data_IF_134238635773
#
_entry.id   IF_134238635773
#
_cell.length_a   1.000
_cell.length_b   1.000
_cell.length_c   1.000
_cell.angle_alpha   90.00
_cell.angle_beta   90.00
_cell.angle_gamma   90.00
#
_symmetry.space_group_name_H-M   'P 1'
#
loop_
_entity.id
_entity.type
_entity.pdbx_description
1 polymer ?
#
# COMPACT_ATOMS: atom_id res chain seq x y z
N UNK A 1 -6.54 -26.24 18.63
CA UNK A 1 -5.89 -25.77 18.87
C UNK A 1 -5.82 -24.66 19.97
N UNK A 2 -5.25 -24.17 20.56
CA UNK A 2 -5.31 -23.00 21.40
C UNK A 2 -4.77 -22.21 20.73
N UNK A 3 -6.24 -21.17 19.89
CA UNK A 3 -6.00 -20.29 19.28
C UNK A 3 -5.54 -18.44 20.12
N UNK A 4 -5.43 -18.60 21.19
CA UNK A 4 -5.24 -17.44 22.12
C UNK A 4 -3.52 -17.41 22.30
N UNK A 5 -2.78 -17.58 22.14
CA UNK A 5 -1.17 -17.05 22.28
C UNK A 5 -1.04 -15.92 23.58
N UNK A 6 -0.10 -16.44 24.39
CA UNK A 6 0.25 -15.08 25.51
C UNK A 6 0.40 -13.74 24.48
N UNK A 7 0.65 -13.89 23.60
CA UNK A 7 1.40 -12.20 22.96
C UNK A 7 0.15 -11.94 22.47
N UNK A 8 -1.00 -12.81 22.01
CA UNK A 8 -2.09 -12.47 21.38
C UNK A 8 -2.77 -11.76 22.59
N UNK A 9 -2.98 -12.51 23.86
CA UNK A 9 -3.78 -11.91 24.37
C UNK A 9 -3.59 -10.94 25.19
N UNK A 10 -2.33 -10.50 25.73
CA UNK A 10 -1.41 -9.24 26.04
C UNK A 10 -1.55 -8.13 25.18
N UNK A 11 -1.46 -8.49 23.33
CA UNK A 11 -2.33 -6.89 22.44
C UNK A 11 -3.69 -6.71 22.45
N UNK A 12 -4.30 -8.26 22.49
CA UNK A 12 -5.89 -7.43 22.41
C UNK A 12 -6.45 -7.01 23.69
N UNK A 13 -6.04 -7.34 24.91
CA UNK A 13 -6.15 -6.69 26.02
C UNK A 13 -5.87 -4.67 25.78
N UNK A 14 -5.20 -4.82 25.54
CA UNK A 14 -4.38 -3.42 25.65
C UNK A 14 -5.16 -2.53 24.39
N UNK A 15 -5.85 -3.19 23.17
CA UNK A 15 -6.91 -2.66 22.77
C UNK A 15 -8.05 -2.47 22.72
N UNK A 16 -8.33 -3.21 23.95
CA UNK A 16 -9.81 -2.99 24.59
C UNK A 16 -10.55 -4.67 24.58
N UNK A 17 -10.16 -5.87 24.04
CA UNK A 17 -11.11 -6.89 23.89
C UNK A 17 -10.24 -8.28 24.53
N UNK A 18 -11.04 -9.44 24.37
CA UNK A 18 -10.20 -10.43 24.69
C UNK A 18 -10.21 -11.63 23.81
N UNK A 19 -9.67 -12.59 23.68
CA UNK A 19 -9.44 -13.79 22.79
C UNK A 19 -11.20 -14.58 22.66
N UNK A 20 -11.97 -14.23 23.66
CA UNK A 20 -13.36 -14.38 24.07
C UNK A 20 -13.85 -13.97 22.77
N UNK A 21 -13.96 -12.46 22.81
CA UNK A 21 -14.48 -11.56 21.72
C UNK A 21 -14.13 -11.80 20.09
N UNK A 22 -13.40 -12.51 19.82
CA UNK A 22 -12.98 -12.61 18.53
C UNK A 22 -13.79 -13.40 17.13
N UNK A 23 -14.86 -14.35 18.22
CA UNK A 23 -15.24 -15.14 17.11
C UNK A 23 -14.89 -16.15 16.61
N UNK A 24 -15.40 -16.47 15.39
CA UNK A 24 -15.52 -17.37 14.51
C UNK A 24 -14.41 -17.27 13.63
N UNK A 25 -14.69 -18.23 12.38
CA UNK A 25 -14.00 -17.64 11.06
C UNK A 25 -14.55 -16.60 10.43
N UNK A 26 -15.83 -16.29 10.51
CA UNK A 26 -16.20 -14.97 10.22
C UNK A 26 -16.89 -14.59 11.26
N UNK A 27 -16.82 -13.00 11.61
CA UNK A 27 -17.83 -12.78 12.34
C UNK A 27 -18.35 -11.40 12.10
N UNK A 28 -19.44 -11.29 12.80
CA UNK A 28 -20.30 -9.76 12.20
C UNK A 28 -20.16 -8.94 13.43
N UNK A 29 -20.21 -7.54 13.62
CA UNK A 29 -19.88 -6.64 14.74
C UNK A 29 -20.68 -5.34 14.12
N UNK A 30 -22.02 -5.14 15.31
CA UNK A 30 -22.43 -3.18 14.92
C UNK A 30 -20.99 -2.56 14.47
N UNK A 31 -21.22 -1.66 13.44
CA UNK A 31 -20.65 -0.67 13.57
C UNK A 31 -20.54 0.66 14.25
N UNK A 32 -21.16 0.82 14.83
CA UNK A 32 -21.89 1.41 16.26
C UNK A 32 -21.72 0.58 17.89
N UNK A 33 -20.77 -0.43 17.65
CA UNK A 33 -20.30 -0.77 18.76
C UNK A 33 -18.51 -1.08 18.97
N UNK A 34 -17.95 -0.51 18.00
CA UNK A 34 -16.63 -0.78 17.77
C UNK A 34 -15.81 -0.05 19.21
N UNK A 35 -14.42 -0.42 19.23
CA UNK A 35 -14.53 0.27 20.51
C UNK A 35 -14.16 1.92 20.03
N UNK A 36 -13.85 2.44 19.26
CA UNK A 36 -13.88 3.98 19.28
C UNK A 36 -14.73 4.14 17.78
N UNK A 37 -14.97 5.45 17.80
CA UNK A 37 -15.62 5.92 16.36
C UNK A 37 -14.57 6.00 15.22
N UNK A 38 -13.34 6.34 14.98
CA UNK A 38 -12.70 5.71 14.20
C UNK A 38 -12.47 5.10 13.32
N UNK A 39 -12.71 3.65 14.01
CA UNK A 39 -12.71 2.35 13.47
C UNK A 39 -14.01 2.50 12.05
N UNK A 40 -15.00 2.62 12.64
CA UNK A 40 -15.90 2.56 11.25
C UNK A 40 -15.95 3.91 10.25
N UNK A 41 -15.32 4.96 10.46
CA UNK A 41 -14.79 5.72 9.93
C UNK A 41 -13.61 5.01 8.93
N UNK A 42 -12.78 4.42 9.16
CA UNK A 42 -11.45 3.79 8.61
C UNK A 42 -11.81 2.72 7.68
N UNK A 43 -12.94 1.71 8.16
CA UNK A 43 -13.40 0.40 7.53
C UNK A 43 -14.41 1.45 6.35
N UNK A 44 -15.15 1.72 6.61
CA UNK A 44 -15.97 2.85 5.22
C UNK A 44 -14.41 3.67 4.14
N UNK A 45 -13.96 4.26 4.55
CA UNK A 45 -13.05 5.17 4.05
C UNK A 45 -11.99 3.73 3.17
N UNK A 46 -11.86 2.63 3.65
CA UNK A 46 -10.42 1.78 3.56
C UNK A 46 -12.05 0.75 2.03
N UNK A 47 -12.96 0.02 2.92
CA UNK A 47 -13.59 -0.92 1.92
C UNK A 47 -14.15 0.03 0.31
N UNK A 48 -14.85 1.22 0.81
CA UNK A 48 -15.36 1.96 -0.19
C UNK A 48 -14.66 1.93 -1.41
N UNK A 49 -13.48 2.39 -1.11
CA UNK A 49 -12.54 2.72 -2.04
C UNK A 49 -12.06 1.95 -3.03
N UNK A 50 -11.53 -0.16 -1.88
CA UNK A 50 -11.48 -1.00 -3.02
C UNK A 50 -12.42 -1.45 -3.81
N UNK A 51 -13.87 -1.41 -3.56
CA UNK A 51 -14.96 -1.86 -4.27
C UNK A 51 -14.52 -0.37 -5.04
N UNK A 52 -14.80 0.33 -5.36
CA UNK A 52 -14.58 2.04 -6.46
C UNK A 52 -13.48 1.47 -7.40
N UNK A 53 -12.09 0.81 -6.73
CA UNK A 53 -11.19 0.70 -7.92
C UNK A 53 -11.49 -0.53 -8.38
N UNK A 54 -12.03 -1.59 -7.73
CA UNK A 54 -12.84 -3.02 -8.46
C UNK A 54 -13.61 -2.80 -9.88
N UNK A 55 -14.43 -1.65 -9.40
CA UNK A 55 -15.54 -1.01 -10.26
C UNK A 55 -14.40 -0.22 -11.47
N UNK A 56 -13.77 0.33 -11.54
CA UNK A 56 -12.73 1.02 -12.04
C UNK A 56 -11.71 0.00 -12.73
N UNK A 57 -11.28 -1.03 -12.52
CA UNK A 57 -10.49 -2.03 -13.20
C UNK A 57 -11.62 -2.93 -14.29
N UNK A 58 -12.80 -3.35 -13.93
CA UNK A 58 -13.64 -3.87 -14.27
C UNK A 58 -13.83 -2.73 -15.98
N UNK A 59 -14.44 -1.75 -15.16
CA UNK A 59 -14.69 -0.51 -16.63
C UNK A 59 -13.24 -0.69 -17.32
N UNK A 60 -12.04 -1.00 -17.06
CA UNK A 60 -11.10 -0.67 -17.99
C UNK A 60 -10.92 -2.01 -18.55
N UNK A 61 -10.78 -3.25 -18.34
CA UNK A 61 -11.12 -4.62 -18.76
C UNK A 61 -11.78 -4.32 -19.58
N UNK A 62 -13.11 -4.08 -19.94
CA UNK A 62 -14.47 -3.99 -20.75
C UNK A 62 -14.13 -3.00 -21.88
N UNK A 63 -12.82 -2.07 -21.37
CA UNK A 63 -12.46 -1.08 -22.93
C UNK A 63 -11.45 -2.14 -23.56
N UNK A 64 -10.53 -3.17 -22.82
CA UNK A 64 -9.62 -3.94 -23.26
C UNK A 64 -8.49 -3.82 -22.85
N UNK A 65 -8.15 -3.00 -21.46
CA UNK A 65 -7.19 -2.66 -20.26
C UNK A 65 -7.15 -3.93 -19.24
N UNK A 66 -6.62 -4.98 -19.47
CA UNK A 66 -6.46 -5.70 -18.22
C UNK A 66 -5.76 -5.61 -17.11
N UNK A 67 -4.91 -4.74 -17.27
CA UNK A 67 -3.96 -4.36 -16.43
C UNK A 67 -4.61 -3.65 -14.89
N UNK A 68 -5.71 -3.18 -14.59
CA UNK A 68 -5.96 -2.79 -13.45
C UNK A 68 -6.81 -3.99 -12.66
N UNK A 69 -7.17 -4.85 -13.56
CA UNK A 69 -7.63 -6.04 -12.81
C UNK A 69 -6.68 -7.08 -12.18
N UNK A 70 -5.60 -7.33 -12.82
CA UNK A 70 -4.32 -7.55 -12.22
C UNK A 70 -3.71 -7.18 -11.47
N UNK A 71 -3.37 -5.47 -11.06
CA UNK A 71 -3.04 -5.00 -9.68
C UNK A 71 -3.67 -5.35 -9.04
N UNK A 72 -5.76 -5.36 -9.03
CA UNK A 72 -6.63 -5.80 -8.08
C UNK A 72 -6.27 -6.95 -7.41
N UNK A 73 -6.56 -7.92 -8.13
CA UNK A 73 -6.31 -9.46 -7.99
C UNK A 73 -5.00 -9.91 -7.50
N UNK A 74 -4.20 -8.96 -8.19
CA UNK A 74 -2.57 -9.73 -7.60
C UNK A 74 -1.70 -9.03 -6.42
N UNK A 75 -2.94 -8.33 -6.02
CA UNK A 75 -2.22 -7.26 -4.27
C UNK A 75 -3.19 -8.32 -3.80
N UNK A 76 -4.31 -8.67 -3.81
CA UNK A 76 -5.23 -10.04 -3.15
C UNK A 76 -4.58 -11.05 -3.13
N UNK A 77 -3.83 -11.40 -4.11
CA UNK A 77 -3.33 -12.87 -4.08
C UNK A 77 -2.08 -12.81 -3.11
N UNK A 78 -1.02 -11.47 -3.72
CA UNK A 78 0.17 -11.12 -2.48
C UNK A 78 -0.79 -11.41 -0.79
N UNK A 79 -1.93 -10.71 -0.40
CA UNK A 79 -2.17 -10.81 0.53
C UNK A 79 -2.47 -12.09 1.06
N UNK A 80 -3.03 -13.05 0.36
CA UNK A 80 -3.37 -14.49 1.00
C UNK A 80 -2.49 -15.15 0.98
N UNK A 81 -0.88 -14.89 -0.06
CA UNK A 81 0.23 -15.57 0.71
C UNK A 81 0.91 -15.16 1.94
N UNK A 82 0.89 -13.77 1.98
CA UNK A 82 1.81 -13.05 3.38
C UNK A 82 1.33 -13.06 4.53
N UNK A 83 -0.48 -13.18 4.88
CA UNK A 83 -0.71 -12.64 5.83
C UNK A 83 -1.34 -14.11 6.95
N UNK A 84 -1.66 -14.88 6.13
CA UNK A 84 -1.80 -16.26 7.20
C UNK A 84 -0.33 -16.66 7.68
N UNK A 85 0.43 -16.92 7.06
CA UNK A 85 1.65 -17.31 7.84
C UNK A 85 1.77 -16.18 9.12
N UNK A 86 1.39 -15.00 9.18
CA UNK A 86 1.36 -13.95 10.20
C UNK A 86 1.27 -13.96 11.27
N UNK A 87 -0.07 -14.26 11.20
CA UNK A 87 -1.25 -14.45 11.89
C UNK A 87 -1.22 -15.75 12.70
N UNK A 88 -0.54 -16.73 11.71
CA UNK A 88 -1.09 -17.87 12.29
C UNK A 88 0.43 -18.78 12.47
N UNK A 89 1.69 -18.41 13.28
CA UNK A 89 2.80 -18.90 12.63
C UNK A 89 3.03 -20.48 13.18
N UNK A 90 2.10 -20.48 13.96
CA UNK A 90 2.30 -22.29 14.82
C UNK A 90 1.39 -23.42 13.65
N UNK A 91 1.03 -22.70 12.67
CA UNK A 91 -0.25 -23.21 12.16
C UNK A 91 0.53 -23.82 10.38
N UNK A 92 1.68 -22.78 10.64
CA UNK A 92 2.44 -22.90 9.58
C UNK A 92 3.75 -23.55 9.56
N UNK A 93 4.23 -24.10 10.95
CA UNK A 93 5.67 -24.20 11.71
C UNK A 93 6.78 -23.75 11.62
N UNK A 94 6.65 -22.37 12.35
CA UNK A 94 7.52 -21.06 12.11
C UNK A 94 7.45 -20.52 13.38
N UNK A 95 6.56 -21.21 14.68
CA UNK A 95 6.21 -20.58 15.31
C UNK A 95 7.46 -20.24 16.17
N UNK A 96 8.76 -21.32 16.03
CA UNK A 96 9.99 -21.08 16.75
C UNK A 96 10.89 -19.90 15.80
N UNK A 97 10.69 -19.78 15.17
CA UNK A 97 11.08 -18.43 14.84
C UNK A 97 10.14 -17.21 14.62
N UNK A 98 9.13 -17.39 14.76
CA UNK A 98 8.15 -15.84 14.51
C UNK A 98 6.97 -16.38 15.36
N UNK A 99 6.73 -15.20 16.60
CA UNK A 99 6.16 -15.49 17.55
C UNK A 99 4.59 -13.95 16.43
N UNK A 100 3.48 -13.81 16.95
CA UNK A 100 2.43 -12.68 16.82
C UNK A 100 3.14 -11.94 16.52
N UNK A 101 2.92 -11.14 15.26
CA UNK A 101 3.69 -9.54 14.47
C UNK A 101 3.00 -8.77 15.47
N UNK A 102 1.94 -8.91 14.94
CA UNK A 102 0.86 -7.76 15.73
C UNK A 102 -0.82 -7.75 15.47
N UNK A 103 -1.53 -7.72 16.18
CA UNK A 103 -3.31 -7.82 16.05
C UNK A 103 -4.21 -6.19 15.85
N UNK A 104 -4.66 -6.66 15.21
CA UNK A 104 -6.05 -5.46 14.76
C UNK A 104 -7.23 -5.90 15.94
N UNK A 105 -7.58 -4.27 15.84
CA UNK A 105 -9.12 -4.61 16.85
C UNK A 105 -9.98 -4.45 15.98
N UNK A 106 -10.92 -5.34 16.58
CA UNK A 106 -12.45 -5.92 16.23
C UNK A 106 -13.09 -4.79 15.48
N UNK A 107 -13.33 -5.59 14.22
CA UNK A 107 -14.01 -4.62 13.15
C UNK A 107 -15.17 -5.25 12.40
N UNK A 108 -16.05 -4.31 12.37
CA UNK A 108 -17.97 -4.81 12.11
C UNK A 108 -17.52 -6.14 11.13
N UNK A 109 -16.74 -6.39 9.95
CA UNK A 109 -16.51 -7.45 9.35
C UNK A 109 -14.90 -8.50 9.79
N UNK A 110 -15.24 -9.14 9.92
CA UNK A 110 -13.59 -10.38 10.60
C UNK A 110 -13.59 -11.51 9.76
N UNK A 111 -12.57 -12.53 9.57
CA UNK A 111 -12.05 -13.61 9.33
C UNK A 111 -11.04 -13.76 9.96
N UNK A 112 -10.92 -14.72 10.15
CA UNK A 112 -9.61 -15.78 11.14
C UNK A 112 -9.68 -15.83 12.25
N UNK A 113 -11.05 -15.78 13.14
CA UNK A 113 -11.11 -15.58 14.21
C UNK A 113 -9.96 -14.19 14.87
N UNK A 114 -10.78 -13.21 14.19
CA UNK A 114 -10.57 -11.49 14.62
C UNK A 114 -9.20 -11.87 14.08
N UNK A 115 -8.43 -11.85 13.55
CA UNK A 115 -7.17 -11.43 13.01
C UNK A 115 -6.94 -11.20 11.85
N UNK A 116 -7.88 -11.55 10.32
CA UNK A 116 -8.29 -10.73 9.24
C UNK A 116 -9.13 -9.83 9.33
N UNK A 117 -9.34 -8.61 9.80
CA UNK A 117 -10.23 -7.60 9.37
C UNK A 117 -10.88 -7.16 8.13
N UNK A 118 -11.97 -6.75 7.75
CA UNK A 118 -12.11 -7.03 6.03
C UNK A 118 -11.54 -5.49 5.23
N UNK A 119 -11.07 -4.49 6.04
CA UNK A 119 -10.82 -3.32 5.82
C UNK A 119 -9.19 -3.55 5.06
N UNK A 120 -8.92 -4.92 5.61
CA UNK A 120 -7.26 -5.38 5.86
C UNK A 120 -7.43 -5.77 4.31
N UNK A 121 -8.23 -6.76 4.23
CA UNK A 121 -8.28 -7.67 2.53
C UNK A 121 -8.71 -6.44 1.88
N UNK A 122 -9.27 -5.26 1.82
CA UNK A 122 -9.39 -3.96 1.07
C UNK A 122 -8.39 -3.03 0.92
N UNK A 123 -7.20 -2.73 1.78
CA UNK A 123 -6.38 -1.86 1.70
C UNK A 123 -5.81 -2.11 0.64
N UNK A 124 -5.01 -3.36 0.71
CA UNK A 124 -3.91 -3.94 -0.52
C UNK A 124 -4.55 -3.67 -1.76
N UNK A 125 -5.45 -4.19 -2.31
CA UNK A 125 -6.34 -3.78 -4.12
C UNK A 125 -6.34 -2.21 -3.64
N UNK A 126 -6.95 -1.63 -2.59
CA UNK A 126 -7.14 -0.03 -3.07
C UNK A 126 -5.66 0.82 -2.96
N UNK A 127 -4.75 0.90 -2.00
CA UNK A 127 -3.89 1.33 -2.29
C UNK A 127 -2.75 0.98 -3.98
N UNK A 128 -2.77 -0.33 -3.85
CA UNK A 128 -1.90 -0.89 -4.89
C UNK A 128 -2.57 -0.39 -6.36
N UNK A 129 -3.83 0.00 -6.30
CA UNK A 129 -4.61 0.29 -7.69
C UNK A 129 -4.80 1.79 -7.40
N UNK A 130 -4.93 2.96 -6.58
CA UNK A 130 -4.90 4.12 -6.38
C UNK A 130 -3.44 4.72 -6.89
N UNK A 131 -2.58 3.79 -6.36
CA UNK A 131 -1.11 4.58 -6.52
C UNK A 131 -0.44 3.92 -7.97
N UNK A 132 -1.18 2.95 -8.16
CA UNK A 132 -0.82 2.33 -9.58
C UNK A 132 -1.51 3.93 -10.48
N UNK A 133 -2.58 3.99 -10.51
CA UNK A 133 -3.11 4.90 -11.30
C UNK A 133 -3.15 5.99 -11.74
N UNK A 134 -2.74 6.69 -10.28
CA UNK A 134 -2.06 8.00 -10.20
C UNK A 134 -0.53 8.22 -10.83
N UNK A 135 0.45 7.03 -10.97
CA UNK A 135 1.65 7.04 -11.18
C UNK A 135 1.52 6.84 -13.00
N UNK A 136 0.59 6.10 -13.32
CA UNK A 136 -0.11 5.77 -14.61
C UNK A 136 -0.65 7.39 -15.76
N UNK A 137 -1.77 8.23 -14.64
CA UNK A 137 -1.85 9.28 -15.10
C UNK A 137 -0.83 10.34 -15.53
N UNK A 138 0.58 10.52 -14.47
CA UNK A 138 1.96 11.17 -14.41
C UNK A 138 2.87 10.79 -15.56
N UNK A 139 2.10 9.76 -16.38
CA UNK A 139 2.81 9.37 -17.58
C UNK A 139 4.15 8.79 -17.50
N UNK A 140 4.68 8.16 -16.30
CA UNK A 140 5.75 7.60 -15.72
C UNK A 140 6.36 6.33 -16.72
N UNK A 141 5.01 5.41 -16.65
CA UNK A 141 5.54 4.07 -17.20
C UNK A 141 5.82 4.59 -18.88
N UNK A 142 5.21 5.12 -19.08
CA UNK A 142 5.64 5.55 -20.73
C UNK A 142 6.69 6.41 -21.10
N UNK A 143 7.13 7.18 -20.51
CA UNK A 143 8.47 8.37 -20.44
C UNK A 143 9.63 7.63 -19.53
N UNK A 144 9.53 7.07 -18.66
CA UNK A 144 10.47 6.40 -17.90
C UNK A 144 11.05 5.44 -18.05
N UNK A 145 9.84 4.14 -18.73
CA UNK A 145 9.96 3.22 -18.45
C UNK A 145 9.51 2.12 -17.11
N UNK A 146 9.32 0.88 -17.49
CA UNK A 146 7.93 0.04 -15.82
C UNK A 146 9.02 0.07 -14.88
N UNK A 147 10.39 -0.10 -14.46
CA UNK A 147 11.38 0.09 -13.42
C UNK A 147 11.02 1.40 -12.42
N UNK A 148 11.30 2.03 -13.42
CA UNK A 148 11.07 3.81 -12.46
C UNK A 148 9.73 3.98 -12.01
N UNK A 149 9.07 3.40 -13.26
CA UNK A 149 6.97 3.66 -12.89
C UNK A 149 6.99 2.75 -11.82
N UNK A 150 7.63 2.06 -11.34
CA UNK A 150 7.06 1.02 -10.44
C UNK A 150 8.14 1.42 -9.02
N UNK A 151 9.09 1.87 -9.11
CA UNK A 151 9.84 2.78 -8.31
C UNK A 151 9.09 3.43 -7.42
N UNK A 152 8.26 4.35 -8.83
CA UNK A 152 7.13 5.49 -8.03
C UNK A 152 6.38 4.80 -7.48
N UNK A 153 5.55 3.97 -8.04
CA UNK A 153 3.90 3.51 -7.40
C UNK A 153 4.83 3.17 -5.92
N UNK A 154 6.00 2.48 -5.62
CA UNK A 154 6.34 2.55 -4.39
C UNK A 154 6.50 3.49 -3.99
N UNK A 155 7.29 4.85 -4.24
CA UNK A 155 6.97 6.24 -3.09
C UNK A 155 5.44 6.57 -2.88
N UNK A 156 4.74 6.57 -4.21
CA UNK A 156 3.00 7.14 -4.02
C UNK A 156 2.38 6.16 -3.00
N UNK A 157 2.17 5.04 -3.48
CA UNK A 157 2.08 3.63 -2.12
C UNK A 157 2.24 4.25 -0.68
N UNK A 158 3.60 4.09 -0.39
CA UNK A 158 4.30 4.35 0.87
C UNK A 158 3.84 5.88 1.09
N UNK A 159 3.74 7.02 0.23
CA UNK A 159 2.82 7.99 0.96
C UNK A 159 1.52 8.07 1.90
N UNK A 160 0.47 7.09 0.77
CA UNK A 160 -0.79 7.39 1.43
C UNK A 160 -0.44 6.50 2.65
N UNK A 161 -0.01 4.92 2.44
CA UNK A 161 0.30 4.09 3.19
C UNK A 161 0.49 4.57 4.95
N UNK A 162 1.47 5.34 5.13
CA UNK A 162 2.47 5.53 6.09
C UNK A 162 2.02 6.93 6.54
N UNK A 163 0.73 7.22 6.30
CA UNK A 163 -0.18 8.44 6.78
C UNK A 163 -0.78 7.36 7.45
N UNK A 164 -1.63 6.47 7.24
CA UNK A 164 -2.53 5.85 8.14
C UNK A 164 -1.42 4.42 8.96
N UNK A 165 -0.64 4.36 8.50
CA UNK A 165 0.52 3.33 9.20
C UNK A 165 0.78 3.82 11.06
N UNK A 166 1.12 5.48 10.93
CA UNK A 166 1.88 6.01 11.81
C UNK A 166 0.67 6.68 12.84
N UNK A 167 -1.06 6.08 12.39
CA UNK A 167 -1.86 6.98 13.28
C UNK A 167 -2.54 5.59 13.83
N UNK A 168 -2.53 4.59 13.18
CA UNK A 168 -3.32 3.36 13.76
C UNK A 168 -3.16 3.12 14.88
N UNK A 169 -1.50 2.56 15.51
CA UNK A 169 -1.90 2.57 16.85
C UNK A 169 -1.98 3.40 17.78
N UNK A 170 -1.67 4.84 17.89
CA UNK A 170 -2.08 5.59 18.61
C UNK A 170 -3.75 5.84 18.40
N UNK A 171 -4.54 5.32 17.42
CA UNK A 171 -5.95 5.26 17.35
C UNK A 171 -6.37 4.02 17.89
N UNK A 172 -5.55 2.74 18.34
CA UNK A 172 -6.05 1.33 18.81
C UNK A 172 -6.36 0.67 17.45
N UNK A 173 -5.94 1.03 16.10
CA UNK A 173 -6.88 0.17 14.67
C UNK A 173 -5.63 -1.18 15.00
N UNK A 174 -4.78 -0.86 15.79
CA UNK A 174 -3.63 -2.61 15.35
C UNK A 174 -2.64 -2.28 16.47
N UNK A 175 -2.03 -3.14 16.71
CA UNK A 175 -0.71 -2.69 18.14
C UNK A 175 0.40 -4.14 17.59
N UNK A 176 1.22 -3.29 17.58
CA UNK A 176 2.53 -4.20 16.96
C UNK A 176 3.38 -4.71 17.79
N UNK A 177 3.70 -5.97 18.04
CA UNK A 177 4.65 -6.73 19.39
C UNK A 177 6.06 -6.02 19.26
N UNK A 178 5.95 -5.18 20.41
CA UNK A 178 7.04 -4.65 20.91
C UNK A 178 8.23 -5.64 20.89
N UNK A 179 8.14 -6.58 21.51
CA UNK A 179 9.58 -7.98 21.62
C UNK A 179 9.36 -8.71 20.82
N UNK A 180 8.98 -8.65 19.41
CA UNK A 180 8.95 -9.22 17.94
C UNK A 180 10.07 -8.81 17.44
N UNK A 181 11.17 -9.63 17.08
CA UNK A 181 12.27 -9.52 16.60
C UNK A 181 12.33 -8.94 15.29
N UNK A 182 10.94 -9.17 14.34
CA UNK A 182 10.80 -8.80 13.08
C UNK A 182 10.33 -7.33 13.09
N UNK A 183 9.75 -6.91 13.83
CA UNK A 183 9.23 -5.36 14.07
C UNK A 183 10.31 -4.45 14.51
N UNK A 184 11.36 -4.98 15.04
CA UNK A 184 12.56 -4.61 14.71
C UNK A 184 13.34 -3.68 14.24
N UNK A 185 14.21 -2.45 14.06
CA UNK A 185 14.26 -1.76 15.05
C UNK A 185 12.48 -0.66 14.35
N UNK A 186 11.87 -0.45 15.41
CA UNK A 186 11.00 0.87 14.91
C UNK A 186 11.29 2.01 15.05
N UNK A 187 10.53 3.01 14.16
CA UNK A 187 10.82 4.31 13.86
C UNK A 187 9.03 4.89 14.27
N UNK A 188 9.64 5.74 15.43
CA UNK A 188 8.08 5.37 16.88
C UNK A 188 7.52 4.25 16.87
N UNK A 189 6.23 4.78 16.77
CA UNK A 189 4.93 3.56 16.83
C UNK A 189 5.27 2.37 15.70
N UNK A 190 6.10 2.38 14.92
CA UNK A 190 5.46 1.56 13.82
C UNK A 190 7.11 1.17 13.16
N UNK A 191 7.33 -0.72 12.72
CA UNK A 191 8.25 -0.93 12.30
C UNK A 191 8.80 -0.66 11.14
N UNK A 192 10.76 -0.66 11.25
CA UNK A 192 11.13 -0.20 10.12
C UNK A 192 10.81 -0.73 8.77
N UNK A 193 10.65 -2.42 8.94
CA UNK A 193 10.36 -3.15 7.97
C UNK A 193 8.87 -2.86 7.59
N UNK A 194 7.92 -2.10 8.13
CA UNK A 194 6.85 -1.60 7.76
C UNK A 194 6.94 -0.23 6.56
N UNK A 195 7.46 0.24 7.17
CA UNK A 195 8.12 1.56 6.12
C UNK A 195 8.50 1.09 5.07
N UNK A 196 9.36 0.40 5.23
CA UNK A 196 10.37 0.21 4.02
C UNK A 196 9.44 -1.40 3.02
N UNK A 197 9.12 -2.16 3.37
CA UNK A 197 8.53 -3.73 2.90
C UNK A 197 7.21 -3.38 2.25
N UNK A 198 6.45 -3.39 3.47
CA UNK A 198 5.20 -3.12 3.40
C UNK A 198 4.61 -1.69 2.83
N UNK A 199 4.98 -0.89 3.05
CA UNK A 199 4.72 0.72 2.55
C UNK A 199 5.21 0.91 0.98
N UNK A 200 6.11 0.37 0.64
CA UNK A 200 6.79 0.78 -0.93
C UNK A 200 7.19 -0.54 -1.68
N UNK A 201 8.46 -1.91 -0.99
CA UNK A 201 9.20 -2.28 -1.64
C UNK A 201 8.07 -3.22 -2.34
N UNK A 202 6.93 -3.95 -1.23
CA UNK A 202 5.81 -5.18 -2.35
C UNK A 202 5.05 -4.34 -3.10
N UNK A 203 4.51 -3.08 -3.59
CA UNK A 203 4.04 -2.20 -4.48
C UNK A 203 4.33 -1.96 -5.75
N UNK A 204 5.76 -1.46 -5.14
CA UNK A 204 6.92 -1.79 -6.34
C UNK A 204 7.28 -2.72 -7.36
N UNK A 205 7.06 -4.18 -6.58
CA UNK A 205 7.45 -5.25 -6.93
C UNK A 205 6.33 -6.00 -7.44
N UNK A 206 4.77 -5.53 -7.24
CA UNK A 206 3.86 -5.93 -7.86
C UNK A 206 3.24 -5.13 -9.08
N UNK A 207 3.84 -3.90 -9.27
CA UNK A 207 3.80 -2.85 -10.17
C UNK A 207 4.67 -3.68 -10.87
N UNK A 208 5.68 -4.01 -11.15
CA UNK A 208 7.12 -4.01 -12.10
C UNK A 208 6.65 -5.41 -12.58
N UNK A 209 5.89 -6.78 -12.08
CA UNK A 209 5.38 -7.88 -12.19
C UNK A 209 4.12 -7.49 -13.08
N UNK A 210 3.01 -6.55 -12.51
CA UNK A 210 1.93 -6.46 -13.62
C UNK A 210 2.69 -5.83 -15.25
N UNK A 211 3.15 -5.04 -14.55
CA UNK A 211 3.67 -4.32 -15.91
C UNK A 211 4.47 -5.12 -17.02
N UNK A 212 5.29 -5.92 -16.80
CA UNK A 212 6.16 -7.62 -16.99
C UNK A 212 5.25 -8.22 -17.50
N UNK A 213 3.88 -8.54 -17.14
CA UNK A 213 3.05 -9.78 -17.47
C UNK A 213 1.96 -9.28 -18.61
N UNK A 214 1.24 -8.17 -18.26
CA UNK A 214 -0.10 -7.92 -18.70
C UNK A 214 0.63 -6.37 -18.80
N UNK A 215 0.56 -5.50 -18.54
CA UNK A 215 0.48 -3.79 -18.80
C UNK A 215 0.87 -3.62 -19.89
N UNK A 216 2.26 -4.06 -19.98
CA UNK A 216 2.65 -3.56 -21.65
C UNK A 216 2.62 -4.22 -22.98
N UNK A 217 1.66 -5.25 -22.88
CA UNK A 217 0.75 -5.72 -23.71
C UNK A 217 -0.16 -5.65 -24.10
N UNK A 218 -0.98 -5.17 -23.51
CA UNK A 218 -2.63 -4.77 -23.79
C UNK A 218 -2.95 -4.16 -25.18
N UNK A 219 -2.24 -3.76 -25.75
CA UNK A 219 -2.09 -2.52 -26.89
C UNK A 219 -1.92 -3.41 -28.01
N UNK A 220 -1.43 -4.49 -27.69
CA UNK A 220 -1.06 -5.65 -28.89
C UNK A 220 -2.02 -6.67 -28.63
N UNK A 221 -2.29 -6.94 -27.66
CA UNK A 221 -3.70 -8.35 -27.43
C UNK A 221 -4.48 -8.46 -26.30
N UNK A 222 -5.79 -9.16 -26.26
CA UNK A 222 -6.34 -8.82 -25.48
C UNK A 222 -6.31 -10.16 -24.76
N UNK A 223 -6.11 -10.56 -23.31
CA UNK A 223 -6.10 -11.58 -22.61
C UNK A 223 -7.47 -12.29 -22.48
N UNK A 224 -7.30 -13.96 -22.62
CA UNK A 224 -8.72 -14.89 -22.12
C UNK A 224 -8.37 -14.52 -20.74
N UNK A 225 -9.91 -15.07 -20.03
CA UNK A 225 -10.32 -15.48 -18.74
C UNK A 225 -8.91 -16.05 -18.27
N UNK A 226 -8.55 -17.35 -18.57
CA UNK A 226 -7.37 -18.35 -17.91
C UNK A 226 -6.02 -17.39 -18.27
N UNK A 227 -6.21 -16.57 -19.58
CA UNK A 227 -4.82 -16.40 -19.23
C UNK A 227 -4.60 -15.06 -18.22
N UNK A 228 -5.61 -14.18 -17.89
CA UNK A 228 -5.62 -13.50 -16.61
C UNK A 228 -5.35 -14.16 -15.34
N UNK A 229 -5.82 -14.92 -15.62
CA UNK A 229 -6.10 -15.68 -14.06
C UNK A 229 -4.57 -16.52 -13.50
N UNK A 230 -3.86 -16.70 -13.84
CA UNK A 230 -2.47 -17.24 -13.50
C UNK A 230 -1.68 -16.63 -13.84
N UNK A 231 -1.89 -15.21 -14.51
CA UNK A 231 -1.02 -14.23 -14.68
C UNK A 231 -1.02 -13.38 -13.23
N UNK A 232 -1.94 -13.28 -12.60
CA UNK A 232 -2.16 -12.64 -11.31
C UNK A 232 -2.16 -13.42 -10.71
N UNK A 233 -2.47 -14.45 -10.35
CA UNK A 233 -1.58 -15.78 -9.23
C UNK A 233 -0.02 -15.77 -9.26
N UNK A 234 0.57 -15.86 -10.30
CA UNK A 234 2.21 -15.55 -10.73
C UNK A 234 2.77 -13.98 -10.11
N UNK A 235 1.75 -13.01 -10.38
CA UNK A 235 2.48 -11.53 -10.34
C UNK A 235 2.06 -11.62 -8.47
N UNK A 236 0.93 -12.13 -7.56
CA UNK A 236 0.89 -12.45 -6.44
C UNK A 236 2.22 -12.89 -5.57
N UNK A 237 2.32 -13.93 -6.35
CA UNK A 237 3.56 -15.23 -5.66
C UNK A 237 4.77 -14.34 -5.91
N UNK A 238 5.44 -13.14 -7.04
CA UNK A 238 6.65 -12.93 -7.46
C UNK A 238 6.52 -11.71 -6.77
N UNK A 239 5.52 -11.04 -6.60
CA UNK A 239 5.72 -9.80 -5.83
C UNK A 239 5.67 -10.35 -4.25
N UNK A 240 5.61 -11.48 -3.61
CA UNK A 240 6.03 -11.84 -2.22
C UNK A 240 7.18 -12.25 -2.57
N UNK A 241 7.90 -13.00 -3.28
CA UNK A 241 9.19 -13.14 -3.22
C UNK A 241 9.94 -11.98 -3.33
N UNK A 242 9.42 -10.80 -4.09
CA UNK A 242 10.28 -9.36 -3.94
C UNK A 242 10.22 -8.84 -2.44
N UNK A 243 9.38 -9.19 -1.43
CA UNK A 243 9.42 -8.96 -0.77
C UNK A 243 10.21 -9.51 0.28
N UNK A 244 10.59 -10.75 0.44
CA UNK A 244 11.95 -11.14 0.90
C UNK A 244 13.01 -10.91 0.27
N UNK A 245 13.56 -10.19 -1.13
CA UNK A 245 14.56 -10.33 -1.85
C UNK A 245 14.96 -8.83 -1.79
N UNK A 246 14.10 -8.18 -2.27
CA UNK A 246 14.40 -6.23 -1.98
C UNK A 246 15.27 -5.90 -0.60
N UNK A 247 14.58 -6.02 0.53
CA UNK A 247 15.16 -6.23 1.74
C UNK A 247 16.36 -6.74 2.38
N UNK A 248 16.84 -7.71 1.31
CA UNK A 248 18.19 -8.43 2.01
C UNK A 248 18.80 -7.74 2.43
N UNK A 249 19.63 -6.77 1.66
CA UNK A 249 20.56 -6.07 2.43
C UNK A 249 20.60 -5.18 3.39
N UNK A 250 19.42 -5.29 4.01
CA UNK A 250 18.90 -4.97 5.18
C UNK A 250 18.70 -5.76 6.70
N UNK A 251 18.18 -7.30 5.86
CA UNK A 251 18.10 -8.24 6.62
C UNK A 251 19.92 -8.94 7.44
N UNK A 252 20.97 -8.99 5.83
CA UNK A 252 21.94 -9.21 6.07
C UNK A 252 23.09 -8.70 6.95
N UNK A 253 23.10 -7.27 6.15
CA UNK A 253 24.09 -6.37 6.97
C UNK A 253 23.38 -6.07 8.38
N UNK A 254 22.50 -5.83 8.71
CA UNK A 254 21.69 -5.54 9.57
C UNK A 254 21.81 -6.50 10.56
N UNK A 255 21.88 -7.81 10.82
CA UNK A 255 22.67 -9.08 11.51
C UNK A 255 23.98 -8.34 12.68
N UNK A 256 24.11 -7.07 11.99
CA UNK A 256 25.07 -6.18 13.08
C UNK A 256 24.37 -5.34 14.25
N UNK A 257 23.37 -5.40 13.96
CA UNK A 257 22.65 -4.65 15.18
C UNK A 257 21.47 -4.04 14.67
N UNK A 258 20.41 -3.58 15.31
CA UNK A 258 19.36 -2.98 15.11
C UNK A 258 19.53 -1.68 14.40
N UNK A 259 20.51 -0.72 15.15
CA UNK A 259 20.45 0.75 14.41
C UNK A 259 21.01 0.90 12.97
N UNK A 260 21.95 -0.51 12.80
CA UNK A 260 22.57 -0.74 11.40
C UNK A 260 21.37 -1.64 10.49
N UNK A 261 20.83 -1.76 11.06
CA UNK A 261 19.32 -3.02 10.20
C UNK A 261 18.16 -1.49 9.54
N UNK A 262 18.14 -0.92 10.71
CA UNK A 262 17.44 0.50 10.31
C UNK A 262 17.78 1.61 9.53
N UNK A 263 19.13 1.53 9.64
CA UNK A 263 19.62 2.51 8.80
C UNK A 263 20.22 2.12 7.02
N UNK A 264 20.41 0.59 7.16
CA UNK A 264 20.12 0.08 5.58
C UNK A 264 18.90 -0.05 4.98
N UNK A 265 17.66 0.11 5.78
CA UNK A 265 16.17 0.15 5.60
C UNK A 265 15.71 1.51 4.38
N UNK A 266 16.49 2.65 5.64
CA UNK A 266 16.18 4.47 5.23
C UNK A 266 17.01 4.11 4.52
N UNK A 267 18.10 3.70 3.85
CA UNK A 267 18.78 4.08 2.69
C UNK A 267 18.12 3.09 1.15
N UNK A 268 17.64 2.15 1.65
CA UNK A 268 16.83 1.13 0.86
C UNK A 268 15.74 1.99 0.36
N UNK A 269 14.88 2.55 0.94
CA UNK A 269 13.74 3.55 0.79
C UNK A 269 14.31 4.80 0.41
N UNK A 270 15.65 5.79 0.32
CA UNK A 270 15.78 6.94 -0.10
C UNK A 270 16.76 6.18 -1.72
N UNK A 271 17.06 5.44 -1.44
CA UNK A 271 17.32 5.21 -3.11
C UNK A 271 16.20 4.86 -3.92
N UNK A 272 15.43 3.85 -3.37
CA UNK A 272 14.23 3.93 -4.46
C UNK A 272 12.87 5.29 -4.55
N UNK A 273 13.05 6.29 -3.58
CA UNK A 273 12.49 7.46 -3.34
C UNK A 273 13.17 8.54 -4.46
N UNK A 274 14.46 8.53 -4.29
CA UNK A 274 15.18 9.26 -5.38
C UNK A 274 15.18 8.26 -6.65
N UNK A 275 15.24 7.35 -7.12
CA UNK A 275 14.87 6.93 -8.61
C UNK A 275 13.33 7.34 -8.89
N UNK A 276 12.53 7.23 -8.24
CA UNK A 276 10.76 7.72 -8.69
C UNK A 276 11.11 9.09 -8.69
N UNK A 277 11.45 10.44 -7.83
CA UNK A 277 11.86 11.37 -7.91
C UNK A 277 12.46 12.11 -9.08
N UNK A 278 13.34 11.18 -9.70
CA UNK A 278 14.34 11.11 -10.91
C UNK A 278 13.23 11.20 -11.61
N UNK A 279 12.47 9.95 -11.96
CA UNK A 279 11.17 9.67 -13.02
C UNK A 279 10.08 10.69 -13.31
N UNK A 280 9.59 11.07 -11.69
CA UNK A 280 8.83 12.55 -11.63
C UNK A 280 9.12 13.45 -12.68
N UNK A 281 10.26 13.97 -12.03
CA UNK A 281 11.25 15.49 -12.61
C UNK A 281 11.15 14.98 -14.21
N UNK A 282 11.85 13.93 -14.87
CA UNK A 282 12.13 14.08 -16.09
C UNK A 282 10.50 13.94 -17.08
N UNK A 283 9.66 13.43 -15.97
CA UNK A 283 8.08 12.97 -16.97
C UNK A 283 7.73 14.72 -16.52
N UNK A 284 7.66 15.58 -15.69
CA UNK A 284 7.35 16.91 -15.84
C UNK A 284 8.16 18.22 -16.74
N UNK A 285 9.39 17.96 -16.78
CA UNK A 285 10.16 18.33 -17.62
C UNK A 285 11.63 17.77 -19.02
N UNK A 286 10.03 17.23 -20.15
CA UNK A 286 10.35 16.82 -21.05
C UNK A 286 11.51 17.85 -22.24
N UNK A 287 12.48 16.77 -22.61
CA UNK A 287 13.37 17.18 -23.64
C UNK A 287 12.61 18.07 -24.68
N UNK A 288 13.06 19.03 -25.33
CA UNK A 288 12.38 19.47 -26.70
C UNK A 288 12.68 18.58 -27.38
N UNK A 289 11.61 18.22 -28.35
CA UNK A 289 10.97 17.14 -29.53
C UNK A 289 10.69 15.75 -28.76
N UNK A 290 10.34 15.99 -27.52
CA UNK A 290 10.18 14.26 -26.95
C UNK A 290 8.65 13.98 -27.11
N UNK A 291 8.28 13.25 -27.94
CA UNK A 291 7.38 12.61 -28.24
C UNK A 291 5.86 12.68 -27.01
N UNK A 292 4.51 13.63 -28.08
CA UNK A 292 4.18 13.78 -27.27
C UNK A 292 3.51 12.12 -27.06
N UNK A 293 2.73 12.39 -25.46
CA UNK A 293 2.05 10.86 -24.34
C UNK A 293 0.70 11.28 -24.24
N UNK A 294 -0.32 10.61 -25.19
CA UNK A 294 -1.62 10.45 -25.00
C UNK A 294 -1.70 10.61 -23.42
N UNK A 295 -2.68 12.17 -22.96
CA UNK A 295 -2.84 11.84 -21.59
C UNK A 295 -4.29 11.14 -21.47
N UNK A 296 -4.04 10.22 -19.90
CA UNK A 296 -4.42 9.46 -19.55
C UNK A 296 -4.98 9.96 -18.12
N UNK A 297 -6.36 10.39 -18.16
CA UNK A 297 -7.47 10.92 -16.89
C UNK A 297 -8.21 9.57 -16.23
N UNK A 298 -8.03 9.93 -14.80
CA UNK A 298 -9.10 8.90 -13.97
C UNK A 298 -9.99 9.66 -13.31
N UNK A 299 -11.08 10.66 -13.01
CA UNK A 299 -11.81 11.11 -12.01
C UNK A 299 -12.06 10.71 -11.16
N UNK A 300 -12.04 9.29 -10.81
CA UNK A 300 -12.66 8.44 -9.80
C UNK A 300 -11.60 8.15 -8.83
N UNK A 301 -9.96 7.94 -9.62
CA UNK A 301 -8.99 8.27 -8.90
C UNK A 301 -8.21 9.26 -7.61
N UNK A 302 -8.49 10.63 -8.93
CA UNK A 302 -8.34 11.74 -8.14
C UNK A 302 -9.23 12.52 -7.32
N UNK A 303 -10.46 12.19 -7.40
CA UNK A 303 -11.53 12.35 -6.21
C UNK A 303 -11.38 11.74 -5.08
N UNK A 304 -11.17 9.93 -5.19
CA UNK A 304 -10.93 9.27 -4.57
C UNK A 304 -9.59 9.22 -3.55
N UNK A 305 -8.57 9.57 -3.80
CA UNK A 305 -7.20 9.60 -3.48
C UNK A 305 -7.35 11.03 -2.66
N UNK A 306 -8.06 12.26 -3.65
CA UNK A 306 -8.02 13.59 -2.26
C UNK A 306 -9.01 13.37 -1.26
N UNK A 307 -9.91 12.52 -1.37
CA UNK A 307 -10.84 12.06 -0.33
C UNK A 307 -10.60 11.41 0.68
N UNK A 308 -9.33 10.53 0.43
CA UNK A 308 -8.55 9.73 1.76
C UNK A 308 -7.83 10.59 2.19
N UNK A 309 -7.11 11.64 1.17
CA UNK A 309 -5.69 12.55 2.53
C UNK A 309 -6.96 13.50 2.92
N UNK A 310 -7.93 13.83 2.72
CA UNK A 310 -9.07 14.84 3.73
C UNK A 310 -9.56 14.14 4.82
N UNK A 311 -9.76 12.26 4.84
CA UNK A 311 -10.34 11.95 5.60
C UNK A 311 -9.17 11.85 6.80
N UNK A 312 -8.05 11.22 6.35
CA UNK A 312 -6.76 10.87 7.12
C UNK A 312 -6.37 12.42 7.84
N UNK A 313 -6.28 13.19 7.33
CA UNK A 313 -5.96 15.04 7.79
C UNK A 313 -6.84 15.17 8.81
N UNK A 314 -7.94 14.76 8.74
CA UNK A 314 -8.70 14.93 9.73
C UNK A 314 -8.66 14.17 10.35
N UNK A 315 -8.81 12.31 10.84
CA UNK A 315 -8.40 11.78 12.08
C UNK A 315 -7.02 12.06 12.39
N UNK A 316 -5.57 12.05 11.66
CA UNK A 316 -4.51 13.08 12.36
C UNK A 316 -4.85 14.45 13.36
N UNK A 317 -6.03 15.17 12.87
CA UNK A 317 -6.29 16.78 13.53
C UNK A 317 -6.72 16.16 15.05
N UNK A 318 -7.44 15.20 14.75
CA UNK A 318 -8.75 15.14 15.69
C UNK A 318 -7.47 13.53 17.09
N UNK A 319 -6.45 13.47 16.78
CA UNK A 319 -5.43 13.05 17.33
C UNK A 319 -4.26 13.75 17.58
N UNK A 320 -4.55 14.78 17.00
CA UNK A 320 -3.57 15.81 17.72
C UNK A 320 -3.32 16.56 19.18
N UNK A 321 -4.18 16.70 20.00
CA UNK A 321 -4.28 16.84 21.26
C UNK A 321 -3.39 15.86 22.04
N UNK A 322 -4.01 14.59 21.72
CA UNK A 322 -3.08 13.17 22.53
C UNK A 322 -1.82 13.35 22.06
N UNK A 323 -1.59 13.47 20.76
CA UNK A 323 0.08 13.06 20.24
C UNK A 323 1.01 14.30 21.04
N UNK A 324 0.47 15.59 21.28
CA UNK A 324 1.13 16.35 21.88
C UNK A 324 1.23 16.41 23.67
N UNK A 325 0.26 15.79 24.24
CA UNK A 325 0.39 16.01 25.85
C UNK A 325 0.93 14.18 25.56
N UNK A 326 1.33 13.26 24.62
CA UNK A 326 2.09 12.11 25.00
C UNK A 326 3.34 12.67 25.35
N UNK A 327 3.89 11.47 26.52
CA UNK A 327 5.18 11.58 27.11
C UNK A 327 6.27 10.51 26.76
N UNK A 328 7.43 10.21 26.57
CA UNK A 328 8.08 9.28 26.10
C UNK A 328 7.13 8.15 24.94
N UNK A 329 6.61 9.16 24.16
CA UNK A 329 6.16 8.17 22.97
C UNK A 329 4.49 7.69 22.66
N UNK A 330 4.15 7.83 24.23
CA UNK A 330 2.75 7.08 24.75
C UNK A 330 1.62 8.02 24.74
N UNK A 331 0.79 8.03 24.61
CA UNK A 331 -0.28 8.48 24.81
C UNK A 331 -0.91 8.80 26.40
N UNK A 332 -1.61 9.31 27.34
CA UNK A 332 -2.16 9.20 28.65
C UNK A 332 -2.83 8.01 28.58
N UNK A 333 -3.72 7.34 27.71
CA UNK A 333 -4.37 6.16 27.17
C UNK A 333 -3.42 5.02 27.15
N UNK A 334 -1.83 5.01 27.20
CA UNK A 334 -0.97 3.69 26.62
C UNK A 334 -0.70 3.37 25.19
N UNK A 335 -1.44 4.62 24.49
CA UNK A 335 -1.35 4.28 23.29
C UNK A 335 0.18 4.70 22.34
N UNK A 336 0.86 4.20 21.68
CA UNK A 336 2.03 4.43 21.46
C UNK A 336 2.28 5.50 19.93
N UNK A 337 3.08 6.89 19.90
CA UNK A 337 2.20 7.54 18.83
C UNK A 337 3.11 7.68 17.67
N UNK A 338 2.58 7.80 16.12
CA UNK A 338 3.63 7.72 15.47
C UNK A 338 4.89 8.79 15.19
N UNK A 339 5.36 9.01 14.06
CA UNK A 339 5.94 9.88 13.37
C UNK A 339 5.32 11.16 12.85
N UNK A 340 4.78 12.35 13.44
CA UNK A 340 4.41 13.03 12.87
C UNK A 340 5.20 13.98 11.57
N UNK A 341 6.35 14.54 11.65
CA UNK A 341 7.21 15.24 10.86
C UNK A 341 7.31 14.06 9.86
N UNK A 342 7.26 12.38 9.55
CA UNK A 342 7.99 11.95 8.46
C UNK A 342 6.05 11.95 7.82
N UNK A 343 4.75 11.82 8.48
CA UNK A 343 3.59 11.78 8.12
C UNK A 343 3.58 12.80 7.44
N UNK A 344 3.91 14.18 8.00
CA UNK A 344 3.54 15.33 7.00
C UNK A 344 4.11 15.62 5.72
N UNK A 345 5.42 14.85 6.04
CA UNK A 345 6.43 14.96 5.04
C UNK A 345 5.31 13.74 3.62
N UNK A 346 4.66 12.73 3.94
CA UNK A 346 4.00 11.70 3.18
C UNK A 346 2.32 12.21 2.55
N UNK A 347 2.36 13.66 3.66
CA UNK A 347 1.12 14.10 3.07
C UNK A 347 1.30 14.77 2.38
N UNK A 348 2.41 15.66 2.22
CA UNK A 348 3.08 16.80 0.64
C UNK A 348 3.60 15.69 -0.37
N UNK A 349 3.46 14.56 -0.03
CA UNK A 349 4.11 13.90 -1.43
C UNK A 349 2.86 12.99 -2.08
N UNK A 350 1.67 12.67 -1.09
CA UNK A 350 0.90 12.30 -1.41
C UNK A 350 -0.37 13.64 -2.44
N UNK A 351 -0.10 14.73 -1.86
CA UNK A 351 -0.89 15.36 -2.29
C UNK A 351 -0.72 16.00 -3.41
N UNK A 352 0.90 16.52 -3.78
CA UNK A 352 1.77 16.66 -4.48
C UNK A 352 1.35 15.52 -6.12
N UNK A 353 1.58 14.02 -5.66
CA UNK A 353 1.02 13.44 -6.47
C UNK A 353 -0.20 13.67 -7.11
N UNK A 354 -1.37 13.07 -6.41
CA UNK A 354 -2.51 13.84 -6.87
C UNK A 354 -2.84 14.96 -7.59
N UNK A 355 -1.91 16.36 -7.04
CA UNK A 355 -2.24 17.63 -7.81
C UNK A 355 -1.55 17.47 -9.13
N UNK A 356 -0.68 16.77 -9.20
CA UNK A 356 0.13 17.01 -10.63
C UNK A 356 -0.92 16.23 -11.15
N UNK A 357 -1.39 15.34 -11.37
CA UNK A 357 -2.22 14.62 -11.72
C UNK A 357 -3.46 15.37 -12.90
N UNK A 358 -4.28 16.45 -11.88
CA UNK A 358 -4.98 17.42 -12.74
C UNK A 358 -4.33 18.50 -13.37
N UNK A 359 -2.94 18.60 -13.08
CA UNK A 359 -1.89 20.16 -13.49
C UNK A 359 -1.44 19.34 -14.77
N UNK A 360 -1.09 18.21 -15.53
CA UNK A 360 -1.14 17.22 -16.40
C UNK A 360 -2.22 17.65 -17.36
N UNK A 361 -2.24 18.92 -18.50
CA UNK A 361 -3.00 19.23 -19.31
C UNK A 361 -2.57 17.97 -20.70
N UNK A 362 -3.61 17.16 -21.21
CA UNK A 362 -3.28 16.67 -22.43
C UNK A 362 -2.40 17.50 -23.61
N UNK A 363 -2.15 17.50 -23.82
CA UNK A 363 -1.84 17.99 -25.31
C UNK A 363 -2.41 16.99 -26.62
N UNK A 364 -3.35 17.76 -26.94
CA UNK A 364 -3.74 17.18 -28.03
C UNK A 364 -2.58 16.14 -28.79
N UNK A 365 -3.06 15.23 -29.54
CA UNK A 365 -2.27 14.56 -30.54
C UNK A 365 -2.14 15.80 -31.58
N UNK A 366 -0.99 16.31 -31.83
CA UNK A 366 -1.06 16.99 -33.19
C UNK A 366 -1.16 16.47 -34.38
N UNK A 367 -2.25 17.00 -34.89
CA UNK A 367 -2.93 15.88 -36.15
C UNK A 367 -2.11 15.71 -36.95
N UNK A 368 -1.76 14.71 -37.26
CA UNK A 368 -1.38 13.49 -38.36
C UNK A 368 -1.41 14.57 -40.04
N UNK A 369 0.13 15.21 -40.11
CA UNK A 369 0.13 15.82 -41.21
C UNK A 369 -0.08 14.47 -42.03
N UNK A 370 -1.04 14.76 -43.23
CA UNK A 370 -1.18 13.38 -44.26
C UNK A 370 0.30 13.03 -44.65
N UNK A 371 1.10 12.26 -44.67
CA UNK A 371 2.44 11.99 -45.56
C UNK A 371 1.67 11.43 -46.59
N UNK A 372 1.47 12.95 -47.71
CA UNK A 372 0.80 12.59 -48.72
C UNK A 372 1.93 13.32 -49.85
N UNK A 373 2.56 12.39 -50.82
CA UNK A 373 3.26 12.76 -51.89
C UNK A 373 4.33 13.49 -51.17
N UNK A 374 5.42 13.55 -51.31
CA UNK A 374 6.74 13.00 -52.63
C UNK A 374 7.84 11.84 -52.61
N UNK A 375 7.14 10.57 -53.42
CA UNK A 375 8.00 9.75 -54.00
C UNK A 375 8.82 10.16 -55.04
N UNK A 376 10.09 10.94 -54.74
CA UNK A 376 10.98 10.97 -56.26
C UNK A 376 12.37 10.03 -55.48
N UNK A 377 12.33 8.77 -56.55
CA UNK A 377 13.27 8.11 -57.06
C UNK A 377 14.53 7.58 -55.72
#
# INVERSE_FOLDING_TARGET
>A
MDMCTPTFDALARRMGFTCDDTGGLVSVRSPFQLENWTLPVLELTIIVGSVLMLVHAFRRWRRGDATNLAVWFGATAYLFVIEPPLYFPGAFGIEDYVDTMFAHNLFTVEFLWGRLPLYIVAIYPLMATMSFEIVRMLGVFRRCGIILGACTVGLVHGAFYEIFDHIGPQLRWWEWAPDNPINLPFFASVPMGSVVVFAALWPMSLALCVQFMVGRHVDAARFTGPQLVWRTVVIGLAASVGTFILPLPATVIGLAGDTVRGTVYALELAVMAAAALYAVRRCLSPAPGAPSIPAHRNPLVQTYATLYLVVFAGLWIAALPDFFDANNGVTAAGDPIGNLPFTLLCFVIGAGAVALTFRIRGREPVASEPIGSTMEV
#
